data_IF_352183447975
#
_entry.id   IF_352183447975
#
_cell.length_a   1.000
_cell.length_b   1.000
_cell.length_c   1.000
_cell.angle_alpha   90.00
_cell.angle_beta   90.00
_cell.angle_gamma   90.00
#
_symmetry.space_group_name_H-M   'P 1'
#
loop_
_entity.id
_entity.type
_entity.pdbx_description
1 polymer ?
#
# COMPACT_ATOMS: atom_id res chain seq x y z
N UNK A 1 9.47 -11.19 15.04
CA UNK A 1 10.09 -11.68 13.72
C UNK A 1 10.81 -10.58 12.96
N UNK A 2 12.05 -10.74 11.75
CA UNK A 2 12.47 -9.84 11.29
C UNK A 2 12.05 -10.53 10.12
N UNK A 3 12.00 -8.89 9.33
CA UNK A 3 11.10 -8.55 7.80
C UNK A 3 11.56 -10.23 6.98
N UNK A 4 12.59 -10.64 6.67
CA UNK A 4 12.94 -11.76 5.94
C UNK A 4 12.07 -13.12 6.52
N UNK A 5 11.84 -13.17 7.87
CA UNK A 5 11.00 -14.20 8.12
C UNK A 5 9.49 -14.13 8.03
N UNK A 6 9.33 -12.75 8.06
CA UNK A 6 7.97 -12.99 7.69
C UNK A 6 7.69 -13.03 6.55
N UNK A 7 8.55 -12.64 5.40
CA UNK A 7 8.06 -12.36 3.88
C UNK A 7 8.52 -14.58 3.80
N UNK A 8 9.17 -15.31 4.40
CA UNK A 8 9.11 -16.79 3.91
C UNK A 8 7.90 -17.32 4.94
N UNK A 9 7.34 -16.52 6.01
CA UNK A 9 6.02 -17.29 6.76
C UNK A 9 4.68 -16.86 6.02
N UNK A 10 4.56 -16.29 5.31
CA UNK A 10 3.36 -15.47 4.58
C UNK A 10 3.86 -15.71 2.78
N UNK A 11 4.66 -15.96 2.88
CA UNK A 11 5.05 -16.78 1.08
C UNK A 11 4.87 -14.95 0.18
N UNK A 12 6.09 -14.00 0.64
CA UNK A 12 5.93 -13.03 0.21
C UNK A 12 6.51 -12.56 -1.16
N UNK A 13 5.98 -11.90 -2.33
CA UNK A 13 7.03 -12.32 -3.76
C UNK A 13 7.42 -10.77 -3.54
N UNK A 14 8.35 -10.42 -4.59
CA UNK A 14 8.90 -9.05 -4.78
C UNK A 14 7.47 -8.02 -5.34
N UNK A 15 6.99 -7.13 -5.75
CA UNK A 15 6.16 -6.31 -5.88
C UNK A 15 6.72 -5.32 -6.91
N UNK A 16 5.90 -4.98 -8.02
CA UNK A 16 6.18 -4.26 -9.05
C UNK A 16 7.08 -2.59 -8.48
N UNK A 17 5.85 -1.97 -7.60
CA UNK A 17 6.16 -1.12 -6.90
C UNK A 17 7.10 -1.04 -5.72
N UNK A 18 7.76 -1.61 -5.30
CA UNK A 18 8.39 -1.85 -4.02
C UNK A 18 7.98 -2.69 -3.27
N UNK A 19 9.10 -2.89 -2.70
CA UNK A 19 8.72 -4.01 -1.30
C UNK A 19 8.02 -5.88 -1.51
N UNK A 20 7.66 -6.46 -0.90
CA UNK A 20 7.30 -7.28 -1.13
C UNK A 20 5.53 -7.65 -0.39
N UNK A 21 5.01 -8.51 -1.41
CA UNK A 21 3.39 -8.51 -1.20
C UNK A 21 2.87 -10.55 -1.62
N UNK A 22 1.82 -10.38 -1.18
CA UNK A 22 1.28 -12.04 -1.55
C UNK A 22 -0.91 -11.24 -1.61
N UNK A 23 -1.34 -11.52 -2.49
CA UNK A 23 -2.42 -11.77 -2.16
C UNK A 23 -3.40 -12.46 -1.84
N UNK A 24 -4.01 -12.18 -0.30
CA UNK A 24 -4.55 -13.43 0.17
C UNK A 24 -6.09 -13.90 -0.39
N UNK A 25 -6.21 -12.32 -0.65
CA UNK A 25 -8.09 -12.80 -1.34
C UNK A 25 -8.27 -12.36 -2.56
N UNK A 26 -8.83 -13.04 -2.92
CA UNK A 26 -9.91 -12.28 -4.57
C UNK A 26 -11.30 -13.02 -4.31
N UNK A 27 -12.16 -11.70 -4.40
CA UNK A 27 -13.16 -12.59 -4.63
C UNK A 27 -13.71 -13.34 -5.81
N UNK A 28 -14.64 -14.29 -5.37
CA UNK A 28 -15.21 -15.11 -6.28
C UNK A 28 -16.43 -14.11 -6.76
N UNK A 29 -16.68 -13.81 -6.39
CA UNK A 29 -18.08 -12.39 -6.52
C UNK A 29 -17.43 -11.50 -7.94
N UNK A 30 -18.00 -11.38 -8.73
CA UNK A 30 -17.81 -10.29 -9.56
C UNK A 30 -18.99 -9.82 -10.19
N UNK A 31 -18.72 -8.06 -10.74
CA UNK A 31 -19.52 -7.48 -11.21
C UNK A 31 -18.35 -6.94 -12.40
N UNK A 32 -18.97 -7.16 -13.64
CA UNK A 32 -18.53 -6.32 -15.13
C UNK A 32 -17.29 -7.31 -14.92
N UNK A 33 -17.30 -8.47 -14.74
CA UNK A 33 -15.90 -9.41 -15.41
C UNK A 33 -14.76 -8.90 -13.40
N UNK A 34 -14.80 -7.89 -12.91
CA UNK A 34 -14.03 -7.60 -12.14
C UNK A 34 -14.48 -8.04 -10.62
N UNK A 35 -13.36 -8.62 -10.32
CA UNK A 35 -13.65 -9.06 -8.52
C UNK A 35 -14.73 -7.82 -7.93
N UNK A 36 -14.97 -8.50 -7.20
CA UNK A 36 -15.59 -7.10 -5.96
C UNK A 36 -14.81 -5.95 -4.79
N UNK A 37 -13.43 -7.44 -4.27
CA UNK A 37 -12.67 -6.86 -3.20
C UNK A 37 -11.86 -7.68 -3.87
N UNK A 38 -10.31 -7.48 -3.01
CA UNK A 38 -9.44 -8.15 -3.11
C UNK A 38 -8.35 -7.34 -1.65
N UNK A 39 -7.68 -8.38 -1.05
CA UNK A 39 -6.75 -7.77 -0.14
C UNK A 39 -5.10 -8.36 -0.25
N UNK A 40 -4.24 -7.65 -0.05
CA UNK A 40 -3.01 -8.39 -0.18
C UNK A 40 -2.64 -8.09 1.46
N UNK A 41 -1.49 -9.09 1.78
CA UNK A 41 -0.40 -8.69 2.73
C UNK A 41 1.03 -8.07 1.67
N UNK A 42 1.66 -6.41 2.67
CA UNK A 42 2.51 -5.66 1.79
C UNK A 42 3.40 -5.43 2.91
N UNK A 43 4.78 -6.16 2.58
CA UNK A 43 5.54 -5.33 3.23
C UNK A 43 6.58 -4.59 2.81
N UNK A 44 7.49 -3.70 3.83
CA UNK A 44 8.16 -2.43 3.14
C UNK A 44 9.33 -2.67 4.34
N UNK A 45 11.01 -3.14 3.75
CA UNK A 45 11.91 -2.93 4.61
C UNK A 45 12.93 -1.99 4.47
N UNK A 46 13.39 -1.08 5.18
CA UNK A 46 14.35 0.02 5.77
C UNK A 46 14.90 0.35 4.34
N UNK A 47 14.59 1.52 3.71
CA UNK A 47 15.06 1.66 2.60
C UNK A 47 14.48 1.50 1.36
N UNK A 48 13.36 0.50 1.32
CA UNK A 48 12.42 0.28 0.83
C UNK A 48 11.57 1.39 0.30
N UNK A 49 10.85 1.60 -0.62
CA UNK A 49 9.48 2.45 -1.00
C UNK A 49 8.32 1.91 -2.32
N UNK A 50 7.20 2.14 -1.95
CA UNK A 50 6.15 1.60 -2.42
C UNK A 50 6.48 3.03 -3.04
N UNK A 51 6.65 2.68 -4.77
CA UNK A 51 6.81 4.17 -5.68
C UNK A 51 5.14 4.81 -5.99
N UNK A 52 5.35 6.15 -6.49
CA UNK A 52 4.64 6.97 -7.00
C UNK A 52 3.87 6.21 -7.72
N UNK A 53 2.25 5.65 -7.52
CA UNK A 53 1.41 5.18 -8.13
C UNK A 53 -0.13 5.34 -7.90
N UNK A 54 -0.89 4.99 -8.78
CA UNK A 54 -2.62 5.10 -8.31
C UNK A 54 -3.12 3.82 -8.87
N UNK A 55 -4.49 4.14 -8.29
CA UNK A 55 -5.23 2.78 -8.82
C UNK A 55 -6.57 3.30 -8.94
N UNK A 56 -7.50 2.62 -9.82
CA UNK A 56 -9.08 3.29 -10.05
C UNK A 56 -9.77 2.96 -9.56
N UNK A 57 -9.82 2.30 -7.85
CA UNK A 57 -10.56 2.21 -6.96
C UNK A 57 -10.11 2.42 -5.63
N UNK A 58 -10.80 2.80 -4.24
CA UNK A 58 -10.46 3.03 -3.24
C UNK A 58 -9.27 2.10 -2.32
N UNK A 59 -8.65 2.33 -1.99
CA UNK A 59 -7.33 1.37 -0.93
C UNK A 59 -7.75 1.43 0.09
N UNK A 60 -7.74 0.51 1.16
CA UNK A 60 -8.05 0.41 2.73
C UNK A 60 -5.95 0.29 2.99
N UNK A 61 -5.17 1.17 3.83
CA UNK A 61 -4.01 0.72 4.11
C UNK A 61 -4.30 0.18 5.82
N UNK A 62 -3.78 -0.50 6.22
CA UNK A 62 -3.94 -1.17 7.25
C UNK A 62 -2.57 -1.65 7.88
N UNK A 63 -2.64 -1.52 9.42
CA UNK A 63 -1.23 -1.77 9.93
C UNK A 63 -1.08 -2.80 10.47
N UNK A 64 -0.47 -3.69 10.65
CA UNK A 64 -0.16 -4.87 11.05
C UNK A 64 0.74 -5.28 11.91
N UNK A 65 2.24 -4.85 11.85
CA UNK A 65 3.25 -5.04 12.61
C UNK A 65 4.38 -4.37 11.65
N UNK A 66 5.28 -3.79 13.04
CA UNK A 66 6.88 -3.63 12.86
C UNK A 66 7.04 -1.99 13.17
N UNK A 67 7.31 -1.49 12.37
CA UNK A 67 7.44 0.02 12.64
C UNK A 67 6.71 1.17 11.92
N UNK A 68 5.94 2.03 12.31
CA UNK A 68 5.05 2.62 11.57
C UNK A 68 5.27 3.58 9.81
N UNK A 69 4.71 3.44 9.46
CA UNK A 69 4.59 3.73 7.76
C UNK A 69 4.15 5.11 7.45
N UNK A 70 5.05 5.75 6.76
CA UNK A 70 4.56 7.45 6.11
C UNK A 70 4.04 6.53 4.44
N UNK A 71 2.85 7.52 4.80
CA UNK A 71 1.94 7.43 3.93
C UNK A 71 1.70 8.37 2.63
N UNK A 72 2.28 8.89 1.91
CA UNK A 72 2.44 10.08 0.80
C UNK A 72 0.98 10.14 0.04
N UNK A 73 0.27 11.38 0.02
CA UNK A 73 -1.20 11.26 -1.02
C UNK A 73 -0.72 12.36 -1.90
N UNK A 74 -1.35 12.52 -3.46
CA UNK A 74 -0.99 13.03 -3.85
C UNK A 74 -2.14 13.81 -5.01
N UNK A 75 -3.46 14.46 -4.62
CA UNK A 75 -4.41 14.59 -5.28
C UNK A 75 -4.58 14.86 -6.61
N UNK A 76 -3.33 15.84 -6.56
CA UNK A 76 -3.11 16.64 -7.77
C UNK A 76 -2.18 16.52 -8.37
N UNK A 77 -0.87 15.67 -8.18
CA UNK A 77 0.28 15.61 -8.41
C UNK A 77 0.71 16.43 -8.33
N UNK A 78 0.71 17.70 -7.55
CA UNK A 78 1.21 18.85 -7.19
C UNK A 78 1.93 18.82 -5.41
N UNK A 79 0.89 18.80 -4.71
CA UNK A 79 0.84 19.25 -3.56
C UNK A 79 0.59 17.89 -2.47
N UNK A 80 1.69 17.70 -1.71
CA UNK A 80 2.18 16.23 -1.03
C UNK A 80 1.19 16.10 0.77
N UNK A 81 0.29 15.47 0.76
CA UNK A 81 0.02 14.78 1.64
C UNK A 81 0.56 14.11 2.71
N UNK A 82 1.28 14.25 3.67
CA UNK A 82 1.85 12.98 4.81
C UNK A 82 0.72 12.47 5.57
N UNK A 83 1.01 11.41 5.53
CA UNK A 83 0.10 10.50 6.30
C UNK A 83 0.93 9.49 7.85
N UNK A 84 0.53 9.31 8.57
CA UNK A 84 1.33 7.73 9.59
C UNK A 84 0.24 6.80 9.46
N UNK A 85 0.99 5.77 9.14
CA UNK A 85 -0.05 4.43 9.39
C UNK A 85 1.31 3.66 10.95
N UNK A 86 0.11 3.73 11.59
CA UNK A 86 0.62 3.19 12.90
C UNK A 86 -0.39 3.16 13.57
N UNK A 87 0.14 2.77 15.27
CA UNK A 87 -0.43 2.48 16.68
C UNK A 87 0.00 4.38 17.78
N UNK A 88 0.53 4.87 17.61
CA UNK A 88 0.71 6.06 18.24
C UNK A 88 -0.74 7.09 17.57
N UNK A 89 -1.71 6.28 18.36
CA UNK A 89 -2.74 7.40 17.95
C UNK A 89 -2.68 8.71 18.66
N UNK A 90 -2.32 8.78 19.81
CA UNK A 90 -2.57 10.22 20.17
C UNK A 90 -0.97 10.97 19.58
N UNK A 91 0.27 10.81 19.16
CA UNK A 91 0.75 11.22 17.86
C UNK A 91 0.43 11.22 16.52
N UNK A 92 -1.12 11.12 16.27
CA UNK A 92 -1.70 11.65 14.85
C UNK A 92 -1.37 10.79 14.10
N UNK A 93 -1.10 8.99 14.64
CA UNK A 93 -0.80 8.48 13.84
C UNK A 93 -2.28 7.43 13.77
N UNK A 94 -2.69 6.79 12.26
CA UNK A 94 -4.12 5.74 11.96
C UNK A 94 -3.49 4.38 11.83
N UNK A 95 -4.72 3.71 12.28
CA UNK A 95 -3.88 2.22 11.99
C UNK A 95 -4.93 1.63 10.75
N UNK A 96 -5.54 2.36 10.24
CA UNK A 96 -6.22 2.48 8.99
C UNK A 96 -6.14 3.51 7.77
N UNK A 97 -5.95 4.07 6.45
CA UNK A 97 -5.98 5.04 6.03
C UNK A 97 -6.31 4.84 4.62
N UNK A 98 -7.17 5.99 4.33
CA UNK A 98 -8.25 5.11 2.89
C UNK A 98 -7.14 6.45 1.91
N UNK A 99 -7.40 5.83 0.63
CA UNK A 99 -6.89 6.22 -0.74
C UNK A 99 -7.82 6.33 -1.56
N UNK A 100 -8.42 7.49 -1.41
CA UNK A 100 -9.78 7.44 -2.66
C UNK A 100 -9.05 6.88 -4.39
N UNK A 101 -9.76 6.67 -4.71
CA UNK A 101 -9.71 6.53 -6.39
C UNK A 101 -9.10 7.14 -7.13
N UNK A 102 -7.89 6.70 -7.79
CA UNK A 102 -7.48 7.59 -8.49
C UNK A 102 -6.22 9.11 -8.35
N UNK A 103 -6.08 8.24 -6.86
CA UNK A 103 -5.11 9.60 -6.05
C UNK A 103 -4.22 8.88 -6.27
N UNK A 104 -2.69 9.89 -6.37
CA UNK A 104 -1.40 9.03 -6.24
C UNK A 104 -0.96 8.82 -4.91
N UNK A 105 -0.30 8.00 -4.81
CA UNK A 105 0.69 7.15 -3.16
C UNK A 105 1.50 7.04 -3.49
N UNK A 106 2.54 7.18 -2.44
CA UNK A 106 3.54 6.45 -2.27
C UNK A 106 3.71 6.05 -0.64
N UNK A 107 4.65 5.19 -0.63
CA UNK A 107 4.72 4.96 1.01
C UNK A 107 6.29 4.43 1.55
N UNK A 108 6.40 4.45 2.65
CA UNK A 108 8.15 4.12 3.36
C UNK A 108 7.89 3.85 4.20
N UNK A 109 8.86 2.58 5.28
CA UNK A 109 8.64 2.43 6.50
C UNK A 109 9.58 3.50 7.31
N UNK A 110 9.24 3.80 8.33
CA UNK A 110 9.92 4.63 9.59
C UNK A 110 10.97 4.00 10.03
N UNK A 111 11.29 2.86 9.98
CA UNK A 111 12.03 1.82 10.80
C UNK A 111 12.45 0.87 10.09
N UNK A 112 12.54 -0.69 10.71
CA UNK A 112 13.03 -1.43 10.11
C UNK A 112 12.34 -2.03 8.93
N UNK A 113 10.88 -2.04 9.11
CA UNK A 113 10.00 -2.30 8.26
C UNK A 113 8.64 -2.60 8.96
N UNK A 114 7.77 -2.54 8.11
CA UNK A 114 6.09 -2.05 8.33
C UNK A 114 5.22 -3.07 7.48
N UNK A 115 5.02 -4.24 8.52
CA UNK A 115 3.90 -4.86 7.10
C UNK A 115 2.44 -4.70 7.32
N UNK A 116 1.59 -4.16 6.57
CA UNK A 116 0.97 -3.64 6.35
C UNK A 116 -0.61 -4.66 5.42
N UNK A 117 -1.71 -4.31 5.15
CA UNK A 117 -2.66 -5.18 4.06
C UNK A 117 -3.11 -3.96 3.42
N UNK A 118 -3.30 -4.39 2.22
CA UNK A 118 -3.94 -3.76 1.17
C UNK A 118 -5.47 -4.25 0.60
N UNK A 119 -6.26 -3.40 0.94
CA UNK A 119 -7.62 -4.10 0.45
C UNK A 119 -8.37 -2.83 -0.59
N UNK A 120 -8.74 -3.26 -1.53
CA UNK A 120 -9.34 -2.84 -2.85
C UNK A 120 -10.71 -3.18 -3.77
N UNK A 121 -11.82 -2.21 -3.21
CA UNK A 121 -12.85 -2.60 -4.21
C UNK A 121 -13.43 -1.25 -4.82
N UNK A 122 -13.69 -1.38 -5.67
CA UNK A 122 -13.92 -2.91 -6.47
C UNK A 122 -12.00 -4.15 -6.97
N UNK A 123 -12.23 -4.40 -6.77
CA UNK A 123 -10.51 -5.74 -7.07
C UNK A 123 -9.93 -4.99 -7.61
N UNK A 124 -8.44 -5.26 -7.18
CA UNK A 124 -7.38 -4.45 -7.86
C UNK A 124 -6.92 -5.28 -9.09
N UNK A 125 -6.89 -4.63 -10.49
CA UNK A 125 -6.38 -5.39 -11.50
C UNK A 125 -5.04 -4.29 -12.08
N UNK A 126 -4.27 -5.17 -12.71
CA UNK A 126 -3.38 -4.68 -13.09
C UNK A 126 -3.31 -3.44 -14.30
N UNK A 127 -4.72 -3.74 -15.58
CA UNK A 127 -5.10 -2.52 -16.11
C UNK A 127 -5.45 -1.24 -15.55
N UNK A 128 -6.22 -0.97 -13.87
CA UNK A 128 -6.26 -0.11 -13.54
C UNK A 128 -5.71 0.53 -12.49
N UNK A 129 -3.87 0.04 -13.13
CA UNK A 129 -2.79 0.58 -11.90
C UNK A 129 -1.93 1.26 -12.95
N UNK A 130 -1.55 2.34 -12.66
CA UNK A 130 -0.39 3.35 -12.83
C UNK A 130 0.50 3.44 -12.07
N UNK A 131 1.44 3.13 -12.69
CA UNK A 131 3.34 3.58 -11.36
C UNK A 131 3.59 4.92 -12.04
N UNK A 132 4.26 5.24 -11.14
CA UNK A 132 5.01 6.86 -12.56
C UNK A 132 6.11 6.27 -12.92
N UNK A 133 6.57 7.31 -13.69
CA UNK A 133 8.22 6.94 -14.56
C UNK A 133 9.03 7.29 -12.81
N UNK A 134 10.26 6.35 -13.36
CA UNK A 134 10.95 6.33 -11.94
C UNK A 134 11.88 7.51 -11.39
N UNK A 135 11.75 8.31 -10.83
CA UNK A 135 12.52 9.33 -10.19
C UNK A 135 11.01 10.51 -10.56
N UNK A 136 9.91 9.98 -10.69
CA UNK A 136 8.70 11.15 -10.46
C UNK A 136 8.48 11.59 -9.35
N UNK A 137 8.06 13.03 -8.70
CA UNK A 137 7.52 13.08 -7.34
C UNK A 137 6.39 14.31 -7.94
N UNK A 138 5.78 14.76 -7.14
CA UNK A 138 4.99 15.71 -7.11
C UNK A 138 5.41 17.17 -6.97
N UNK A 139 4.65 17.55 -8.11
CA UNK A 139 5.49 19.18 -8.04
C UNK A 139 5.34 19.73 -9.76
#
# INVERSE_FOLDING_TARGET
MTADEIIRALNLQPHPEGGHFRESFRDSQTRDGRATSTAIYYLLKAGETSHWHRVDAAEVWHFYAGDPLELSLSPDGILTERHVLGLDIAGGARMQIVVPARIWQSARPLGRYTLVGCTVAPGFEFQGFEMAPPGWLPG
#
